data_IF_458323884961
#
_entry.id   IF_458323884961
#
_cell.length_a   1.000
_cell.length_b   1.000
_cell.length_c   1.000
_cell.angle_alpha   90.00
_cell.angle_beta   90.00
_cell.angle_gamma   90.00
#
_symmetry.space_group_name_H-M   'P 1'
#
loop_
_entity.id
_entity.type
_entity.pdbx_description
1 polymer ?
#
# COMPACT_ATOMS: atom_id res chain seq x y z
N UNK A 1 -19.21 8.47 -1.32
CA UNK A 1 -19.58 6.99 -0.95
C UNK A 1 -18.11 6.18 -1.36
N UNK A 2 -17.29 5.66 -0.43
CA UNK A 2 -16.19 4.65 -0.44
C UNK A 2 -17.10 3.43 -1.36
N UNK A 3 -15.99 2.83 -1.84
CA UNK A 3 -16.30 1.51 -2.34
C UNK A 3 -15.10 0.80 -1.84
N UNK A 4 -15.65 -0.33 -0.78
CA UNK A 4 -14.46 -1.04 -0.53
C UNK A 4 -13.97 -1.90 -1.27
N UNK A 5 -12.82 -2.62 -2.12
CA UNK A 5 -12.75 -3.73 -1.96
C UNK A 5 -11.00 -3.93 -2.07
N UNK A 6 -10.64 -4.68 -2.37
CA UNK A 6 -9.47 -5.75 -1.70
C UNK A 6 -9.21 -6.60 -3.48
N UNK A 7 -7.93 -6.47 -4.01
CA UNK A 7 -8.07 -7.11 -5.16
C UNK A 7 -7.11 -8.10 -5.06
N UNK A 8 -5.62 -7.97 -4.06
CA UNK A 8 -4.96 -9.20 -3.76
C UNK A 8 -4.93 -10.24 -2.80
N UNK A 9 -6.48 -9.95 -1.69
CA UNK A 9 -6.53 -10.10 -0.80
C UNK A 9 -8.59 -10.93 -1.01
N UNK A 10 -8.74 -11.85 -0.64
CA UNK A 10 -10.20 -12.01 -0.23
C UNK A 10 -10.23 -12.72 1.09
N UNK A 11 -11.40 -12.37 1.52
CA UNK A 11 -12.09 -13.18 2.63
C UNK A 11 -12.91 -14.03 2.78
N UNK A 12 -12.19 -15.31 3.31
CA UNK A 12 -13.05 -16.12 3.68
C UNK A 12 -14.80 -16.54 3.81
N UNK A 13 -15.30 -16.81 2.64
CA UNK A 13 -16.63 -16.92 2.92
C UNK A 13 -17.84 -15.83 2.21
N UNK A 14 -17.14 -14.90 2.04
CA UNK A 14 -17.66 -13.95 0.97
C UNK A 14 -17.56 -12.38 0.69
N UNK A 15 -17.84 -11.28 0.36
CA UNK A 15 -18.05 -10.08 0.58
C UNK A 15 -17.77 -9.90 1.58
N UNK A 16 -17.24 -8.40 1.77
CA UNK A 16 -17.38 -7.35 2.77
C UNK A 16 -18.36 -6.53 2.72
N UNK A 17 -19.76 -6.53 3.65
CA UNK A 17 -20.63 -5.81 3.46
C UNK A 17 -20.23 -4.01 3.03
N UNK A 18 -21.02 -3.43 1.94
CA UNK A 18 -21.04 -2.51 1.59
C UNK A 18 -21.62 -1.52 2.42
N UNK A 19 -20.93 -1.02 3.00
CA UNK A 19 -20.98 0.30 4.15
C UNK A 19 -21.02 1.90 3.94
N UNK A 20 -21.74 2.52 4.01
CA UNK A 20 -21.34 3.75 4.15
C UNK A 20 -20.52 4.24 5.22
N UNK A 21 -19.89 4.64 5.32
CA UNK A 21 -18.52 4.90 6.53
C UNK A 21 -18.40 6.58 6.59
N UNK A 22 -18.40 7.33 7.55
CA UNK A 22 -18.24 8.45 7.71
C UNK A 22 -16.91 8.90 7.77
N UNK A 23 -16.80 9.86 6.98
CA UNK A 23 -15.28 10.59 6.43
C UNK A 23 -14.90 11.13 7.83
N UNK A 24 -13.65 10.78 8.85
CA UNK A 24 -12.93 10.77 9.80
C UNK A 24 -11.65 10.38 9.93
N UNK A 25 -10.38 10.26 10.61
CA UNK A 25 -9.32 9.81 10.46
C UNK A 25 -9.41 8.37 10.46
N UNK A 26 -9.73 7.71 10.66
CA UNK A 26 -9.41 6.13 10.30
C UNK A 26 -9.81 5.78 8.56
N UNK A 27 -10.85 6.39 8.28
CA UNK A 27 -11.43 6.34 6.96
C UNK A 27 -10.55 7.08 6.22
N UNK A 28 -9.78 8.06 6.31
CA UNK A 28 -8.79 8.91 5.82
C UNK A 28 -7.66 8.38 5.63
N UNK A 29 -7.39 6.99 6.57
CA UNK A 29 -6.25 6.09 6.53
C UNK A 29 -5.97 4.87 5.59
N UNK A 30 -7.61 4.78 5.59
CA UNK A 30 -8.08 3.55 4.52
C UNK A 30 -7.85 3.79 3.04
N UNK A 31 -8.41 4.79 2.83
CA UNK A 31 -8.14 5.78 1.50
C UNK A 31 -6.54 6.18 1.01
N UNK A 32 -6.30 6.11 1.38
CA UNK A 32 -4.46 6.34 1.41
C UNK A 32 -4.11 5.41 1.04
N UNK A 33 -3.85 4.11 1.59
CA UNK A 33 -4.02 3.02 1.29
C UNK A 33 -4.03 1.81 0.52
N UNK A 34 -5.49 2.28 0.03
CA UNK A 34 -6.14 1.94 -1.57
C UNK A 34 -5.53 3.11 -2.51
N UNK A 35 -5.40 4.08 -2.37
CA UNK A 35 -4.62 4.99 -3.44
C UNK A 35 -3.26 4.29 -3.41
N UNK A 36 -2.67 4.23 -2.49
CA UNK A 36 -1.22 3.62 -2.39
C UNK A 36 -1.05 2.37 -2.93
N UNK A 37 -1.64 1.27 -2.70
CA UNK A 37 -1.78 -0.04 -3.35
C UNK A 37 -1.89 0.28 -4.90
N UNK A 38 -2.57 1.27 -5.38
CA UNK A 38 -3.19 1.14 -7.13
C UNK A 38 -1.86 1.38 -7.68
N UNK A 39 -1.09 2.56 -6.94
CA UNK A 39 -0.22 3.03 -7.15
C UNK A 39 1.17 2.29 -7.67
N UNK A 40 1.00 1.18 -6.46
CA UNK A 40 2.16 -0.29 -6.55
C UNK A 40 1.55 -1.03 -7.22
N UNK A 41 0.84 -1.46 -7.81
CA UNK A 41 0.13 -2.21 -8.72
C UNK A 41 0.77 -2.12 -10.39
N UNK A 42 0.67 -2.35 -11.17
CA UNK A 42 0.74 -2.77 -12.48
C UNK A 42 0.05 -1.91 -13.07
N UNK A 43 -0.15 -0.74 -13.67
CA UNK A 43 -0.77 0.30 -13.81
C UNK A 43 -1.62 -0.07 -14.99
N UNK A 44 -2.72 0.38 -14.61
CA UNK A 44 -4.14 0.12 -15.65
C UNK A 44 -4.14 1.35 -16.47
N UNK A 45 -5.01 1.54 -17.42
CA UNK A 45 -5.13 3.17 -18.47
C UNK A 45 -5.85 4.22 -17.30
N UNK A 46 -6.47 3.59 -16.22
CA UNK A 46 -6.92 4.86 -15.21
C UNK A 46 -5.57 5.59 -14.30
N UNK A 47 -4.51 4.55 -14.03
CA UNK A 47 -3.58 4.65 -13.08
C UNK A 47 -2.37 5.92 -14.14
N UNK A 48 -2.41 5.30 -15.32
CA UNK A 48 -1.98 5.95 -16.58
C UNK A 48 -2.16 7.90 -16.81
N UNK A 49 -3.64 7.62 -16.89
CA UNK A 49 -4.13 8.78 -17.22
C UNK A 49 -4.05 9.70 -16.32
N UNK A 50 -4.13 9.00 -14.47
CA UNK A 50 -4.21 10.26 -13.89
C UNK A 50 -2.52 10.74 -13.37
N UNK A 51 -1.57 9.55 -13.67
CA UNK A 51 0.03 9.99 -14.27
C UNK A 51 0.52 10.97 -14.90
N UNK A 52 -0.07 10.91 -16.41
CA UNK A 52 -0.21 11.69 -17.11
C UNK A 52 -0.28 12.74 -16.86
N UNK A 53 -1.57 13.09 -16.36
CA UNK A 53 -2.35 14.64 -15.83
C UNK A 53 -1.84 15.20 -14.68
N UNK A 54 -1.22 14.33 -13.50
CA UNK A 54 -0.86 14.74 -12.82
C UNK A 54 -1.65 15.25 -11.38
N UNK A 55 -2.47 14.21 -11.34
CA UNK A 55 -3.54 13.89 -10.16
C UNK A 55 -2.98 13.61 -9.10
N UNK A 56 -2.28 12.25 -9.37
CA UNK A 56 -2.07 11.20 -7.96
C UNK A 56 -2.08 11.90 -6.83
N UNK A 57 -1.07 13.11 -6.84
CA UNK A 57 -0.70 13.95 -5.50
C UNK A 57 -2.26 14.48 -4.59
N UNK A 58 -2.73 15.39 -5.50
CA UNK A 58 -4.22 15.57 -5.32
C UNK A 58 -4.92 14.63 -5.29
N UNK A 59 -5.04 13.53 -5.70
CA UNK A 59 -5.53 12.33 -4.99
C UNK A 59 -5.71 11.63 -3.34
N UNK A 60 -4.31 11.67 -3.85
CA UNK A 60 -3.68 11.39 -1.93
C UNK A 60 -4.11 12.44 -0.91
N UNK A 61 -3.94 13.61 -1.62
CA UNK A 61 -3.67 15.21 -0.68
C UNK A 61 -5.85 15.05 0.00
N UNK A 62 -6.86 14.28 -0.81
CA UNK A 62 -7.56 14.36 -0.63
C UNK A 62 -8.20 12.84 0.18
N UNK A 63 -7.97 11.75 -0.08
CA UNK A 63 -7.78 10.95 0.82
C UNK A 63 -7.53 10.96 2.23
N UNK A 64 -6.34 11.50 2.34
CA UNK A 64 -5.27 12.06 3.57
C UNK A 64 -6.24 13.39 4.33
N UNK A 65 -7.12 14.26 3.63
CA UNK A 65 -7.44 15.62 4.41
C UNK A 65 -7.74 15.30 5.73
N UNK A 66 -8.32 14.11 6.43
CA UNK A 66 -8.62 13.91 7.93
C UNK A 66 -8.18 12.78 8.53
N UNK A 67 -6.52 12.83 7.85
CA UNK A 67 -5.30 12.45 8.76
C UNK A 67 -5.26 12.76 9.89
N UNK A 68 -5.02 12.21 11.31
CA UNK A 68 -4.72 12.95 12.75
C UNK A 68 -3.41 13.84 13.07
N UNK A 69 -2.00 13.66 12.04
CA UNK A 69 -0.82 13.90 11.30
C UNK A 69 -0.94 14.52 10.14
N UNK A 70 0.17 15.26 10.22
CA UNK A 70 -0.05 16.11 9.51
C UNK A 70 1.22 15.56 7.83
N UNK A 71 0.65 15.28 6.46
CA UNK A 71 1.37 14.24 5.50
C UNK A 71 1.68 15.26 4.73
N UNK A 72 2.50 15.11 3.72
CA UNK A 72 3.29 15.85 2.59
C UNK A 72 3.07 14.72 1.71
N UNK A 73 1.91 14.58 0.49
CA UNK A 73 2.66 13.78 -0.48
C UNK A 73 2.71 14.07 -1.78
N UNK A 74 2.86 15.36 -1.83
CA UNK A 74 3.82 15.95 -2.94
C UNK A 74 3.39 15.90 -3.85
N UNK A 75 3.98 15.73 -4.93
CA UNK A 75 3.15 15.13 -6.37
C UNK A 75 4.12 15.13 -7.62
N UNK A 76 4.15 14.28 -8.77
CA UNK A 76 4.70 14.18 -10.00
C UNK A 76 3.81 13.63 -11.19
N UNK A 77 4.53 13.95 -11.73
CA UNK A 77 3.64 13.45 -13.48
C UNK A 77 4.23 12.88 -14.65
N UNK A 78 3.83 11.84 -15.45
CA UNK A 78 4.58 12.07 -16.64
C UNK A 78 4.65 12.44 -17.42
N UNK A 79 5.92 12.47 -18.70
CA UNK A 79 5.40 13.47 -19.70
C UNK A 79 4.13 12.83 -20.25
N UNK A 80 3.25 13.87 -21.01
CA UNK A 80 2.45 13.58 -21.19
C UNK A 80 2.32 13.10 -23.09
N UNK A 81 3.46 12.35 -23.48
CA UNK A 81 4.23 12.43 -24.86
C UNK A 81 4.73 10.92 -24.20
N UNK A 82 4.32 10.22 -23.15
CA UNK A 82 4.87 8.59 -22.89
C UNK A 82 3.70 8.01 -23.17
N UNK A 83 3.77 6.73 -24.02
CA UNK A 83 2.89 5.80 -24.14
C UNK A 83 2.37 5.24 -23.09
N UNK A 84 1.19 4.61 -22.92
CA UNK A 84 0.28 3.80 -21.81
C UNK A 84 1.57 2.42 -21.64
N UNK A 85 2.29 1.63 -23.35
CA UNK A 85 2.94 0.82 -23.09
C UNK A 85 3.97 1.06 -22.37
N UNK A 86 4.77 2.17 -22.74
CA UNK A 86 6.39 2.61 -22.27
C UNK A 86 5.78 2.62 -20.57
N UNK A 87 4.80 3.53 -20.22
CA UNK A 87 4.96 3.97 -18.83
C UNK A 87 5.02 2.20 -18.04
N UNK A 88 3.79 1.59 -18.43
CA UNK A 88 3.88 0.27 -17.92
C UNK A 88 4.91 -0.87 -18.13
N UNK A 89 5.76 -0.33 -19.34
CA UNK A 89 7.37 -1.53 -19.44
C UNK A 89 8.00 -0.80 -18.44
N UNK A 90 8.26 0.48 -18.26
CA UNK A 90 9.01 1.22 -17.21
C UNK A 90 8.64 0.73 -15.67
N UNK A 91 7.28 0.63 -15.43
CA UNK A 91 7.01 0.03 -14.14
C UNK A 91 7.17 -1.25 -13.90
N UNK A 92 7.18 -2.39 -15.20
CA UNK A 92 7.75 -3.78 -15.32
C UNK A 92 9.10 -3.54 -14.96
N UNK A 93 10.03 -3.12 -15.80
CA UNK A 93 11.23 -3.19 -15.34
C UNK A 93 11.92 -3.12 -14.38
N UNK A 94 11.48 -1.60 -13.38
CA UNK A 94 11.95 -1.74 -12.52
C UNK A 94 11.55 -2.28 -11.32
N UNK A 95 9.85 -2.59 -11.05
CA UNK A 95 9.34 -3.43 -9.89
C UNK A 95 9.42 -4.96 -10.16
N UNK A 96 9.18 -5.41 -10.92
CA UNK A 96 8.60 -6.56 -10.93
C UNK A 96 9.07 -7.51 -11.64
N UNK A 97 9.55 -7.39 -13.47
CA UNK A 97 10.27 -8.25 -13.92
C UNK A 97 11.95 -8.20 -14.33
N UNK A 98 12.05 -6.55 -14.43
CA UNK A 98 13.54 -5.68 -14.38
C UNK A 98 13.98 -6.50 -15.98
N UNK A 99 15.20 -6.36 -16.27
CA UNK A 99 16.09 -6.27 -17.74
C UNK A 99 16.62 -8.04 -17.58
N UNK A 100 16.91 -8.67 -16.94
CA UNK A 100 17.39 -9.80 -17.15
C UNK A 100 17.63 -10.83 -15.72
N UNK A 101 18.49 -9.51 -14.78
CA UNK A 101 19.05 -10.28 -13.31
C UNK A 101 17.91 -9.78 -12.40
N UNK A 102 16.56 -9.89 -12.98
CA UNK A 102 15.03 -9.38 -11.93
C UNK A 102 15.01 -8.22 -11.84
N UNK A 103 13.73 -7.96 -10.90
CA UNK A 103 14.01 -6.10 -11.22
C UNK A 103 14.73 -5.48 -10.25
N UNK A 104 15.09 -3.71 -10.76
CA UNK A 104 16.16 -3.10 -9.96
C UNK A 104 16.07 -3.17 -8.48
N UNK A 105 14.26 -2.89 -8.31
CA UNK A 105 13.63 -2.27 -6.67
C UNK A 105 12.49 -3.23 -6.54
N UNK A 106 12.48 -4.62 -6.74
CA UNK A 106 11.22 -5.45 -6.29
C UNK A 106 10.33 -4.97 -5.20
N UNK A 107 8.93 -5.06 -5.61
CA UNK A 107 7.97 -4.89 -4.47
C UNK A 107 7.63 -5.79 -3.82
N UNK A 108 8.70 -6.97 -3.75
CA UNK A 108 8.84 -7.87 -2.42
C UNK A 108 9.24 -8.17 -1.17
N UNK A 109 8.27 -7.63 -0.27
CA UNK A 109 9.51 -7.43 1.12
C UNK A 109 10.22 -8.78 1.33
N UNK A 110 9.66 -9.95 1.15
CA UNK A 110 10.75 -10.80 1.67
C UNK A 110 12.02 -11.12 1.04
N UNK A 111 12.47 -10.10 -0.48
CA UNK A 111 13.49 -10.23 -1.26
C UNK A 111 14.85 -8.55 -0.30
N UNK A 112 13.85 -8.29 0.63
CA UNK A 112 15.05 -6.97 1.53
C UNK A 112 15.00 -7.84 2.94
N UNK A 113 14.98 -8.87 3.08
CA UNK A 113 14.28 -9.80 4.39
C UNK A 113 16.23 -10.66 4.41
N UNK A 114 17.00 -10.92 5.06
CA UNK A 114 17.80 -12.26 4.99
C UNK A 114 17.33 -13.68 5.51
N UNK A 115 16.09 -13.57 5.67
CA UNK A 115 15.21 -14.99 5.79
C UNK A 115 14.05 -14.63 5.15
N UNK A 116 13.88 -14.75 3.85
CA UNK A 116 12.46 -14.67 2.79
C UNK A 116 11.41 -15.87 3.13
N UNK A 117 11.64 -16.93 3.94
CA UNK A 117 10.98 -17.90 4.02
C UNK A 117 10.29 -17.24 5.46
N UNK A 118 10.64 -17.37 6.46
CA UNK A 118 10.65 -16.49 7.65
C UNK A 118 9.09 -15.51 7.35
N UNK A 119 9.96 -14.45 6.25
CA UNK A 119 8.82 -13.26 6.43
C UNK A 119 7.76 -13.69 5.98
N UNK A 120 7.96 -14.48 4.68
CA UNK A 120 6.87 -14.77 4.10
C UNK A 120 5.57 -15.37 4.83
N UNK A 121 6.32 -16.24 5.40
CA UNK A 121 5.43 -17.26 6.62
C UNK A 121 4.42 -16.27 7.59
N UNK A 122 5.00 -15.60 8.57
CA UNK A 122 4.73 -14.12 8.81
C UNK A 122 3.87 -13.60 8.55
N UNK A 123 3.95 -12.74 6.89
CA UNK A 123 3.23 -12.31 6.33
C UNK A 123 1.20 -12.96 6.09
N UNK A 124 1.83 -14.41 5.53
CA UNK A 124 0.93 -15.59 5.61
C UNK A 124 0.27 -15.09 6.55
N UNK A 125 0.53 -15.72 8.16
CA UNK A 125 -0.09 -15.94 8.95
C UNK A 125 -0.98 -14.43 9.70
N UNK A 126 -0.13 -13.47 9.55
CA UNK A 126 -1.25 -12.31 9.76
C UNK A 126 -2.56 -11.97 8.44
N UNK A 127 -2.41 -12.60 7.57
CA UNK A 127 -3.49 -12.96 6.49
C UNK A 127 -4.60 -13.78 7.26
N UNK A 128 -4.08 -14.97 7.63
CA UNK A 128 -4.72 -16.15 7.70
C UNK A 128 -5.51 -15.70 9.70
N UNK A 129 -4.73 -15.17 10.08
CA UNK A 129 -5.24 -14.64 11.78
C UNK A 129 -6.74 -13.87 11.84
N UNK A 130 -6.95 -12.91 10.56
CA UNK A 130 -8.07 -12.09 9.96
C UNK A 130 -9.12 -13.15 9.06
N UNK A 131 -8.58 -14.34 8.95
CA UNK A 131 -9.31 -14.99 7.76
C UNK A 131 -9.08 -14.37 6.39
N UNK A 132 -8.40 -14.02 5.77
CA UNK A 132 -8.12 -13.32 4.95
C UNK A 132 -6.51 -14.78 3.88
N UNK A 133 -6.80 -14.83 2.66
CA UNK A 133 -6.19 -15.30 1.65
C UNK A 133 -5.94 -14.79 0.47
N UNK A 134 -4.94 -14.81 -0.26
CA UNK A 134 -4.22 -14.18 -1.36
C UNK A 134 -5.84 -14.93 -2.16
N UNK A 135 -5.92 -13.57 -3.42
CA UNK A 135 -6.59 -13.93 -4.05
C UNK A 135 -6.38 -14.48 -5.14
N UNK A 136 -7.56 -15.46 -5.91
CA UNK A 136 -7.18 -15.99 -6.82
C UNK A 136 -7.61 -15.57 -8.37
N UNK A 137 -8.12 -14.70 -8.19
CA UNK A 137 -8.37 -13.44 -9.56
C UNK A 137 -7.38 -12.70 -9.69
N UNK A 138 -6.43 -12.33 -8.38
CA UNK A 138 -5.14 -11.57 -8.95
C UNK A 138 -4.26 -12.04 -7.70
N UNK A 139 -3.27 -12.80 -8.88
CA UNK A 139 -2.03 -13.89 -7.75
C UNK A 139 -1.43 -13.13 -7.84
N UNK A 140 -1.19 -12.19 -6.95
CA UNK A 140 -0.03 -11.49 -6.55
C UNK A 140 0.34 -12.19 -5.08
N UNK A 141 1.80 -12.42 -4.93
CA UNK A 141 2.66 -13.29 -3.91
C UNK A 141 1.69 -11.90 -2.46
N UNK A 142 1.70 -12.88 -1.62
CA UNK A 142 1.35 -12.57 -0.39
C UNK A 142 2.48 -11.07 0.27
N UNK A 143 3.80 -10.94 0.25
CA UNK A 143 4.18 -10.69 0.84
C UNK A 143 4.82 -9.30 -0.83
N UNK A 144 4.27 -9.46 -1.98
CA UNK A 144 3.87 -8.03 -2.71
C UNK A 144 3.81 -6.92 -1.84
N UNK A 145 4.24 -5.61 -2.42
CA UNK A 145 3.38 -4.23 -1.09
C UNK A 145 2.35 -3.91 -1.33
N UNK A 146 1.48 -3.94 -2.54
CA UNK A 146 0.40 -3.41 -3.16
C UNK A 146 -0.23 -4.39 -2.04
N UNK A 147 -0.01 -5.66 -1.75
CA UNK A 147 -0.66 -6.94 -0.80
C UNK A 147 -0.59 -5.85 0.35
N UNK A 148 0.58 -6.08 1.01
CA UNK A 148 0.59 -5.62 2.62
C UNK A 148 -0.24 -4.30 2.98
N UNK A 149 0.09 -3.30 1.70
CA UNK A 149 -0.53 -2.34 1.72
C UNK A 149 -2.31 -2.48 1.90
N UNK A 150 -2.81 -3.31 1.21
CA UNK A 150 -4.58 -3.97 0.87
C UNK A 150 -4.75 -4.17 2.33
N UNK A 151 -3.85 -5.26 2.88
CA UNK A 151 -4.50 -6.05 4.42
C UNK A 151 -4.31 -4.97 5.46
N UNK A 152 -3.01 -3.66 5.15
CA UNK A 152 -3.35 -2.15 5.86
C UNK A 152 -4.85 -1.32 5.59
N UNK A 153 -5.25 -1.38 4.35
CA UNK A 153 -6.37 -0.68 4.13
C UNK A 153 -8.03 -1.77 5.05
N UNK A 154 -7.52 -2.76 4.95
CA UNK A 154 -8.50 -3.83 5.43
C UNK A 154 -8.12 -3.62 7.19
N UNK A 155 -7.50 -3.19 7.93
CA UNK A 155 -7.19 -2.99 9.23
C UNK A 155 -7.48 -1.85 9.49
N UNK A 156 -7.70 -0.70 8.77
CA UNK A 156 -8.06 0.53 9.27
C UNK A 156 -9.70 0.58 8.86
N UNK A 157 -10.14 0.15 7.66
CA UNK A 157 -11.30 -0.57 7.65
C UNK A 157 -12.26 -0.98 8.36
N UNK A 158 -11.42 -2.31 8.98
CA UNK A 158 -11.90 -2.86 10.35
C UNK A 158 -12.14 -2.04 11.66
N UNK A 159 -11.48 -1.39 11.86
CA UNK A 159 -11.31 -0.45 13.15
C UNK A 159 -12.43 0.49 13.03
N UNK A 160 -12.63 1.20 11.53
CA UNK A 160 -13.69 1.98 11.50
C UNK A 160 -15.04 1.79 11.35
N UNK A 161 -15.38 0.16 11.04
CA UNK A 161 -16.74 -0.54 11.07
C UNK A 161 -16.75 -1.14 12.66
N UNK A 162 -15.58 -1.22 13.37
CA UNK A 162 -16.19 -2.01 14.92
C UNK A 162 -16.82 -1.28 15.60
N UNK A 163 -18.11 -2.47 16.22
CA UNK A 163 -18.74 -1.70 16.96
C UNK A 163 -18.77 -1.36 18.21
N UNK A 164 -17.53 -1.80 18.96
CA UNK A 164 -16.33 -1.39 20.06
C UNK A 164 -15.52 -1.12 19.81
N UNK A 165 -15.13 -0.15 21.24
CA UNK A 165 -13.96 0.48 21.69
C UNK A 165 -12.51 -0.62 21.81
N UNK A 166 -13.04 -1.45 22.27
CA UNK A 166 -12.49 -2.46 22.39
C UNK A 166 -11.89 -3.74 21.49
N UNK A 167 -12.73 -3.74 20.30
CA UNK A 167 -12.41 -4.51 19.08
C UNK A 167 -11.60 -3.05 17.98
N UNK A 168 -11.84 -1.87 17.95
CA UNK A 168 -11.40 -0.49 17.05
C UNK A 168 -9.64 -1.25 18.15
N UNK A 169 -9.58 -0.92 19.08
CA UNK A 169 -8.06 -1.18 20.00
C UNK A 169 -7.47 -2.33 19.54
N UNK A 170 -8.16 -3.22 19.31
CA UNK A 170 -7.21 -4.49 18.66
C UNK A 170 -6.71 -4.24 16.98
N UNK A 171 -7.63 -3.74 16.39
CA UNK A 171 -7.22 -3.70 14.85
C UNK A 171 -6.52 -2.67 15.32
N UNK A 172 -6.17 -1.60 15.84
CA UNK A 172 -5.09 -0.32 16.01
C UNK A 172 -3.44 -1.04 16.69
N UNK A 173 -3.62 -2.24 17.39
CA UNK A 173 -2.51 -2.78 17.66
C UNK A 173 -1.97 -3.81 16.47
N UNK A 174 -2.83 -4.49 16.06
CA UNK A 174 -2.52 -5.50 14.36
C UNK A 174 -1.78 -4.34 13.90
N UNK A 175 -2.34 -3.48 12.90
CA UNK A 175 -1.90 -2.39 12.49
C UNK A 175 -0.40 -1.85 12.86
N UNK A 176 -0.57 -1.34 14.22
CA UNK A 176 1.08 -0.92 14.66
C UNK A 176 2.10 -2.04 14.06
N UNK A 177 1.83 -3.62 14.85
CA UNK A 177 2.27 -4.61 14.51
C UNK A 177 2.79 -5.27 13.42
N UNK A 178 1.83 -5.23 12.48
CA UNK A 178 2.15 -5.10 10.77
C UNK A 178 2.93 -3.95 10.24
N UNK A 179 2.89 -2.72 10.80
CA UNK A 179 3.83 -1.27 10.21
C UNK A 179 5.19 -1.56 10.95
N UNK A 180 5.34 -1.79 11.86
CA UNK A 180 6.55 -2.05 13.13
C UNK A 180 7.39 -3.27 12.43
N UNK A 181 6.46 -4.26 12.06
CA UNK A 181 7.41 -5.94 11.68
C UNK A 181 7.28 -6.29 10.35
N UNK A 182 6.69 -5.41 9.63
CA UNK A 182 6.31 -6.49 7.71
C UNK A 182 6.84 -5.12 6.84
N UNK A 183 5.93 -3.66 7.31
CA UNK A 183 6.53 -2.63 6.13
C UNK A 183 7.36 -1.49 6.41
N UNK A 184 7.89 -1.44 7.66
CA UNK A 184 8.70 -0.43 8.35
C UNK A 184 9.83 -0.51 7.92
N UNK A 185 10.84 -2.11 8.12
CA UNK A 185 12.05 -2.40 7.66
C UNK A 185 12.79 -2.42 6.42
N UNK A 186 12.13 -2.38 5.67
CA UNK A 186 12.46 -2.26 3.82
C UNK A 186 11.96 -1.24 3.18
N UNK A 187 10.64 -0.57 2.81
CA UNK A 187 10.22 0.60 2.20
C UNK A 187 11.83 1.60 2.51
N UNK A 188 12.45 1.97 3.12
CA UNK A 188 13.83 2.31 3.14
C UNK A 188 14.80 2.28 2.36
N UNK A 189 15.11 0.83 2.11
CA UNK A 189 15.52 -0.21 1.35
C UNK A 189 15.57 0.10 -0.40
N UNK A 190 13.95 -0.32 -0.69
CA UNK A 190 13.25 0.16 -1.46
C UNK A 190 13.40 1.29 -2.37
N UNK A 191 13.04 2.58 -2.07
CA UNK A 191 13.67 3.58 -1.96
C UNK A 191 15.10 4.08 -2.61
N UNK A 192 15.84 3.33 -1.44
CA UNK A 192 17.06 3.66 -2.46
C UNK A 192 17.44 3.13 -3.64
N UNK A 193 16.93 1.57 -3.82
CA UNK A 193 17.20 0.89 -4.99
C UNK A 193 15.71 1.99 -6.44
N UNK A 194 15.04 2.57 -5.71
CA UNK A 194 13.94 2.97 -7.07
C UNK A 194 15.18 3.48 -7.10
N UNK A 195 15.93 4.55 -6.80
CA UNK A 195 16.74 5.68 -6.75
C UNK A 195 18.00 5.43 -7.06
N UNK A 196 18.76 4.31 -7.15
CA UNK A 196 19.84 3.79 -7.91
C UNK A 196 19.44 3.11 -9.04
N UNK A 197 18.04 2.96 -9.26
CA UNK A 197 17.70 2.24 -10.50
C UNK A 197 17.53 3.14 -12.01
N UNK A 198 17.71 4.27 -11.95
CA UNK A 198 17.42 5.19 -13.12
C UNK A 198 16.50 5.22 -13.14
N UNK A 199 15.22 5.30 -13.10
CA UNK A 199 13.87 5.37 -13.34
C UNK A 199 13.46 6.65 -13.52
N UNK A 200 12.17 7.03 -14.02
CA UNK A 200 11.65 8.12 -14.10
C UNK A 200 11.50 9.10 -12.84
N UNK A 201 11.51 10.11 -12.71
CA UNK A 201 11.02 10.83 -11.69
C UNK A 201 9.73 10.80 -10.72
N UNK A 202 8.59 9.91 -11.46
CA UNK A 202 7.56 9.70 -11.25
C UNK A 202 7.65 8.49 -9.93
N UNK A 203 8.09 7.18 -10.59
CA UNK A 203 8.21 5.96 -10.09
C UNK A 203 9.20 6.14 -8.68
N UNK A 204 10.21 7.45 -8.19
CA UNK A 204 10.98 7.33 -7.45
C UNK A 204 9.68 8.40 -6.32
N UNK A 205 9.32 8.94 -7.03
CA UNK A 205 7.75 9.91 -6.19
C UNK A 205 6.60 8.90 -5.47
N UNK A 206 6.70 8.07 -6.57
CA UNK A 206 5.94 7.14 -6.16
C UNK A 206 6.37 6.10 -4.86
N UNK A 207 7.97 5.24 -5.14
CA UNK A 207 7.97 4.48 -4.01
C UNK A 207 8.57 5.22 -2.77
N UNK A 208 9.03 6.88 -2.81
CA UNK A 208 9.20 7.93 -1.93
C UNK A 208 7.79 8.12 -1.18
N UNK A 209 6.99 7.96 -1.69
CA UNK A 209 5.50 8.59 -1.06
C UNK A 209 4.95 7.57 -0.10
N UNK A 210 4.80 5.80 -0.50
CA UNK A 210 4.69 5.16 0.33
C UNK A 210 5.41 4.69 1.48
N UNK A 211 6.57 5.09 1.04
CA UNK A 211 7.24 4.65 2.54
C UNK A 211 7.95 6.16 3.28
N UNK A 212 6.90 7.39 2.96
CA UNK A 212 7.48 8.15 3.72
C UNK A 212 5.78 8.16 4.35
N UNK A 213 5.16 8.18 4.32
CA UNK A 213 3.39 7.54 4.54
C UNK A 213 3.19 6.50 5.50
N UNK A 214 4.22 5.28 5.21
CA UNK A 214 4.29 4.41 5.74
C UNK A 214 4.57 4.12 7.38
N UNK A 215 5.72 5.57 7.18
CA UNK A 215 6.41 5.91 8.22
C UNK A 215 5.89 6.52 9.46
N UNK A 216 5.15 7.57 8.86
CA UNK A 216 4.69 8.35 9.79
C UNK A 216 3.39 7.94 10.49
N UNK A 217 2.27 7.11 9.00
CA UNK A 217 1.53 6.17 9.97
C UNK A 217 1.69 5.23 11.15
N UNK A 218 3.27 4.68 11.12
CA UNK A 218 3.82 3.60 12.33
C UNK A 218 4.04 4.44 13.23
N UNK A 219 4.36 5.84 12.93
CA UNK A 219 4.52 6.65 14.54
C UNK A 219 3.29 6.83 15.33
N UNK A 220 2.43 7.50 14.09
CA UNK A 220 0.79 7.85 14.68
C UNK A 220 0.01 6.21 15.63
N UNK A 221 0.65 5.59 15.03
CA UNK A 221 -0.14 4.19 15.24
C UNK A 221 0.75 3.63 16.74
N UNK A 222 1.63 3.58 16.80
CA UNK A 222 2.40 3.82 18.07
C UNK A 222 1.62 4.45 18.76
N UNK A 223 1.70 5.70 18.53
CA UNK A 223 1.05 6.86 19.72
C UNK A 223 -0.09 6.32 20.12
N UNK A 224 -0.93 5.87 19.38
CA UNK A 224 -2.21 5.55 19.69
C UNK A 224 -2.61 4.23 20.49
N UNK A 225 -1.89 3.44 20.78
CA UNK A 225 -1.49 2.11 21.25
C UNK A 225 -0.90 2.54 22.44
N UNK A 226 -0.29 3.28 22.92
CA UNK A 226 0.27 3.73 23.96
C UNK A 226 -0.91 4.07 25.08
N UNK A 227 -1.81 5.03 25.01
CA UNK A 227 -2.87 5.38 25.70
C UNK A 227 -3.98 4.40 26.07
#
# INVERSE_FOLDING_TARGET
>A
MFVYSLAGLQVDGGQLPEIELPDNETTARTGVYQALARLLSVPDRDAYEAAAAGEWGARLAAAGKLLGFQHDFGNAAIDPGIAEEDFQAEFLRVFEIGSGNGPAAPLYGGLYSPDRMQRLEEVVRFYEYFGLTTSAEDPRPADHLATELEFMKYLTYKEAVSPSPRLQSSYRRAQHDFLDRQLVPWLPKLLEKTREAATWPYFEWVAGTAAAFVAADAEYAASAVAV
#
